data_IF_319771446926
#
_entry.id   IF_319771446926
#
_cell.length_a   1.000
_cell.length_b   1.000
_cell.length_c   1.000
_cell.angle_alpha   90.00
_cell.angle_beta   90.00
_cell.angle_gamma   90.00
#
_symmetry.space_group_name_H-M   'P 1'
#
loop_
_entity.id
_entity.type
_entity.pdbx_description
1 polymer ?
#
# COMPACT_ATOMS: atom_id res chain seq x y z
N UNK A 1 -25.34 14.58 -41.04
CA UNK A 1 -26.08 14.29 -40.25
C UNK A 1 -25.46 13.00 -39.13
N UNK A 2 -24.29 12.51 -40.07
CA UNK A 2 -23.39 11.12 -39.70
C UNK A 2 -22.24 11.89 -38.69
N UNK A 3 -21.49 13.33 -38.50
CA UNK A 3 -20.53 14.27 -38.02
C UNK A 3 -21.28 14.19 -36.59
N UNK A 4 -22.50 13.85 -36.34
CA UNK A 4 -23.26 14.47 -34.89
C UNK A 4 -23.01 13.28 -34.09
N UNK A 5 -23.12 12.08 -34.52
CA UNK A 5 -22.82 10.71 -33.98
C UNK A 5 -21.78 10.60 -32.84
N UNK A 6 -20.42 10.91 -33.60
CA UNK A 6 -19.43 10.73 -32.19
C UNK A 6 -19.57 11.75 -30.88
N UNK A 7 -19.85 13.02 -31.54
CA UNK A 7 -20.45 14.14 -30.70
C UNK A 7 -21.07 13.76 -29.74
N UNK A 8 -22.54 13.46 -29.91
CA UNK A 8 -23.49 13.40 -28.89
C UNK A 8 -22.78 11.73 -28.25
N UNK A 9 -22.52 10.50 -28.76
CA UNK A 9 -22.23 9.56 -27.75
C UNK A 9 -21.01 10.29 -26.76
N UNK A 10 -19.88 11.12 -27.42
CA UNK A 10 -19.12 11.69 -26.29
C UNK A 10 -19.72 12.44 -25.11
N UNK A 11 -20.91 13.27 -25.39
CA UNK A 11 -21.54 14.21 -24.25
C UNK A 11 -22.17 13.23 -23.57
N UNK A 12 -23.00 12.49 -24.32
CA UNK A 12 -23.72 11.52 -23.39
C UNK A 12 -22.62 10.61 -22.39
N UNK A 13 -21.57 10.00 -22.60
CA UNK A 13 -20.66 9.43 -21.98
C UNK A 13 -19.93 10.03 -20.82
N UNK A 14 -19.59 11.36 -20.94
CA UNK A 14 -19.13 12.50 -20.02
C UNK A 14 -20.25 12.37 -19.02
N UNK A 15 -21.83 12.82 -19.46
CA UNK A 15 -22.67 13.11 -18.62
C UNK A 15 -23.32 11.92 -17.58
N UNK A 16 -22.88 11.10 -18.16
CA UNK A 16 -23.24 9.50 -18.15
C UNK A 16 -22.69 9.01 -16.69
N UNK A 17 -21.22 9.48 -16.73
CA UNK A 17 -20.32 8.54 -15.80
C UNK A 17 -19.88 10.38 -15.11
N UNK A 18 -20.50 11.63 -14.93
CA UNK A 18 -19.84 12.47 -14.51
C UNK A 18 -18.88 13.04 -13.95
N UNK A 19 -18.23 12.96 -15.21
CA UNK A 19 -16.71 13.32 -15.42
C UNK A 19 -16.19 14.61 -15.35
N UNK A 20 -17.25 15.62 -15.43
CA UNK A 20 -17.10 16.99 -15.85
C UNK A 20 -17.57 17.89 -14.53
N UNK A 21 -18.48 17.07 -13.74
CA UNK A 21 -19.08 18.15 -12.60
C UNK A 21 -18.09 18.63 -11.55
N UNK A 22 -18.53 20.18 -11.63
CA UNK A 22 -17.97 20.85 -10.64
C UNK A 22 -16.32 21.53 -11.04
N UNK A 23 -16.40 20.65 -12.38
CA UNK A 23 -15.05 21.13 -13.26
C UNK A 23 -14.84 22.49 -14.31
N UNK A 24 -14.19 22.99 -14.21
CA UNK A 24 -13.99 24.41 -13.80
C UNK A 24 -12.65 24.66 -15.06
N UNK A 25 -11.80 23.58 -15.13
CA UNK A 25 -10.36 23.75 -15.65
C UNK A 25 -10.37 22.15 -16.25
N UNK A 26 -9.97 22.01 -17.70
CA UNK A 26 -9.43 20.35 -17.85
C UNK A 26 -8.27 20.61 -18.80
N UNK A 27 -7.19 19.61 -17.89
CA UNK A 27 -5.99 19.81 -18.94
C UNK A 27 -6.20 18.13 -19.61
N UNK A 28 -5.69 18.91 -20.87
CA UNK A 28 -5.85 17.66 -22.06
C UNK A 28 -4.56 17.40 -22.54
N UNK A 29 -3.95 15.60 -22.16
CA UNK A 29 -2.34 15.65 -22.63
C UNK A 29 -2.89 15.22 -23.88
N UNK A 30 -1.54 16.29 -24.66
CA UNK A 30 -2.31 15.57 -26.23
C UNK A 30 -0.55 15.17 -27.08
N UNK A 31 -0.84 14.27 -27.12
CA UNK A 31 0.53 13.50 -27.97
C UNK A 31 0.92 14.16 -29.91
N UNK A 32 -0.23 14.88 -30.21
CA UNK A 32 -0.37 14.69 -31.97
C UNK A 32 -0.85 13.85 -32.72
N UNK A 33 -1.05 12.58 -32.08
CA UNK A 33 -1.82 11.39 -32.47
C UNK A 33 -3.07 11.25 -32.66
N UNK A 34 -3.73 11.24 -33.54
CA UNK A 34 -5.05 11.42 -34.30
C UNK A 34 -6.20 11.19 -32.31
N UNK A 35 -6.08 10.32 -31.85
CA UNK A 35 -6.77 10.06 -30.22
C UNK A 35 -6.55 11.35 -29.69
N UNK A 36 -5.79 11.74 -29.93
CA UNK A 36 -5.44 13.09 -28.56
C UNK A 36 -6.07 14.15 -29.42
N UNK A 37 -5.52 14.48 -30.82
CA UNK A 37 -6.26 15.66 -31.61
C UNK A 37 -7.48 15.67 -31.70
N UNK A 38 -8.37 14.22 -31.69
CA UNK A 38 -9.69 13.85 -31.45
C UNK A 38 -9.95 14.50 -30.39
N UNK A 39 -9.61 14.15 -29.25
CA UNK A 39 -10.22 14.04 -27.87
C UNK A 39 -10.14 15.99 -27.98
N UNK A 40 -9.41 16.45 -27.91
CA UNK A 40 -8.37 18.11 -27.42
C UNK A 40 -10.05 18.66 -28.52
N UNK A 41 -10.19 18.44 -29.63
CA UNK A 41 -11.27 18.85 -30.86
C UNK A 41 -13.10 18.75 -30.28
N UNK A 42 -13.16 17.40 -29.72
CA UNK A 42 -14.76 17.03 -28.90
C UNK A 42 -14.83 18.07 -27.94
N UNK A 43 -13.79 18.08 -26.78
CA UNK A 43 -13.49 18.99 -25.81
C UNK A 43 -14.00 20.27 -26.58
N UNK A 44 -13.38 20.79 -27.02
CA UNK A 44 -13.55 22.52 -27.61
C UNK A 44 -14.60 22.37 -27.99
N UNK A 45 -15.32 21.21 -29.07
CA UNK A 45 -16.72 21.86 -29.17
C UNK A 45 -17.49 21.73 -27.96
N UNK A 46 -17.42 21.09 -26.70
CA UNK A 46 -18.08 20.58 -25.73
C UNK A 46 -17.85 22.16 -24.59
N UNK A 47 -16.78 22.50 -24.68
CA UNK A 47 -16.45 23.51 -23.42
C UNK A 47 -17.30 24.62 -23.38
N UNK A 48 -17.80 25.52 -24.76
CA UNK A 48 -18.64 26.87 -24.23
C UNK A 48 -20.07 26.07 -23.45
N UNK A 49 -20.81 24.94 -23.86
CA UNK A 49 -21.53 24.41 -23.32
C UNK A 49 -21.51 24.01 -22.06
N UNK A 50 -20.34 23.40 -21.64
CA UNK A 50 -20.49 22.82 -19.88
C UNK A 50 -19.75 23.60 -19.41
N UNK A 51 -19.11 24.96 -19.43
CA UNK A 51 -18.58 25.79 -19.04
C UNK A 51 -17.53 26.01 -18.44
N UNK A 52 -16.30 24.70 -19.12
CA UNK A 52 -15.10 24.81 -18.33
C UNK A 52 -14.24 25.17 -19.58
N UNK A 53 -12.51 25.69 -19.32
CA UNK A 53 -11.84 26.17 -19.89
C UNK A 53 -10.51 25.05 -20.16
N UNK A 54 -10.35 24.82 -21.29
CA UNK A 54 -9.29 24.22 -21.69
C UNK A 54 -7.94 24.54 -21.64
N UNK A 55 -6.48 23.54 -21.24
CA UNK A 55 -5.66 23.79 -21.28
C UNK A 55 -5.00 22.74 -21.48
N UNK A 56 -3.86 22.83 -22.95
CA UNK A 56 -2.99 22.10 -23.54
C UNK A 56 -1.99 21.51 -22.95
N UNK A 57 -1.60 19.70 -22.65
CA UNK A 57 -0.24 19.61 -22.29
C UNK A 57 0.43 19.22 -23.56
N UNK A 58 1.45 19.40 -23.88
CA UNK A 58 2.10 18.13 -24.75
C UNK A 58 3.81 17.74 -24.04
N UNK A 59 3.50 17.06 -24.19
CA UNK A 59 5.16 16.21 -24.16
C UNK A 59 5.89 15.52 -24.64
N UNK A 60 7.27 16.50 -24.96
CA UNK A 60 8.10 15.83 -26.09
C UNK A 60 9.09 15.19 -25.60
N UNK A 61 8.78 13.81 -25.71
CA UNK A 61 9.59 12.74 -25.18
C UNK A 61 11.36 12.68 -25.29
N UNK A 62 11.35 13.84 -26.88
CA UNK A 62 13.20 13.26 -27.03
C UNK A 62 13.26 12.34 -27.98
N UNK A 63 12.73 10.96 -27.66
CA UNK A 63 13.03 9.62 -28.27
C UNK A 63 13.13 9.87 -29.76
N UNK A 64 12.42 10.64 -30.66
CA UNK A 64 11.69 10.64 -32.40
C UNK A 64 12.44 11.53 -33.14
N UNK A 65 13.53 12.39 -32.47
CA UNK A 65 14.12 13.36 -33.15
C UNK A 65 12.98 14.22 -33.85
N UNK A 66 13.46 14.75 -35.05
CA UNK A 66 12.36 15.57 -35.78
C UNK A 66 10.71 15.51 -35.76
N UNK A 67 10.65 14.10 -35.76
CA UNK A 67 9.59 13.89 -35.46
C UNK A 67 8.46 13.73 -34.35
N UNK A 68 9.15 13.99 -32.48
CA UNK A 68 9.12 14.43 -32.13
C UNK A 68 8.65 15.92 -32.26
N UNK A 69 9.54 16.84 -33.01
CA UNK A 69 8.97 18.34 -32.62
C UNK A 69 8.25 18.88 -34.18
N UNK A 70 7.75 17.84 -34.98
CA UNK A 70 6.52 18.01 -35.58
C UNK A 70 5.77 17.91 -34.80
N UNK A 71 5.04 16.95 -34.28
CA UNK A 71 4.02 16.71 -33.08
C UNK A 71 4.17 17.87 -32.29
N UNK A 72 4.64 18.10 -31.73
CA UNK A 72 4.93 19.64 -31.26
C UNK A 72 4.30 20.65 -31.70
N UNK A 73 4.78 20.72 -32.94
CA UNK A 73 4.78 21.67 -33.56
C UNK A 73 3.36 21.99 -34.29
N UNK A 74 2.45 20.57 -34.53
CA UNK A 74 1.05 20.26 -34.87
C UNK A 74 0.29 20.91 -33.89
N UNK A 75 0.63 20.70 -32.62
CA UNK A 75 -0.37 20.49 -31.54
C UNK A 75 -0.07 22.55 -31.27
N UNK A 76 1.13 22.87 -30.91
CA UNK A 76 1.22 24.25 -30.46
C UNK A 76 0.59 25.06 -31.97
N UNK A 77 0.68 25.10 -33.14
CA UNK A 77 -0.11 25.77 -33.91
C UNK A 77 -1.40 25.36 -34.33
N UNK A 78 -2.26 23.89 -33.75
CA UNK A 78 -3.56 23.72 -33.52
C UNK A 78 -4.01 25.18 -32.35
N UNK A 79 -3.50 24.98 -31.17
CA UNK A 79 -3.70 25.98 -29.75
C UNK A 79 -3.45 27.24 -30.23
N UNK A 80 -2.63 28.09 -31.25
CA UNK A 80 -2.44 29.32 -31.53
C UNK A 80 -3.43 29.91 -32.45
N UNK A 81 -4.03 28.84 -33.36
CA UNK A 81 -5.79 28.99 -34.05
C UNK A 81 -6.32 29.43 -33.40
N UNK A 82 -6.81 28.11 -32.33
CA UNK A 82 -7.93 28.29 -31.39
C UNK A 82 -7.65 29.10 -30.31
N UNK A 83 -6.37 30.10 -30.06
CA UNK A 83 -6.85 30.75 -28.45
C UNK A 83 -6.93 29.73 -27.42
N UNK A 84 -6.38 28.57 -27.41
CA UNK A 84 -5.91 27.59 -26.40
C UNK A 84 -4.78 27.97 -26.05
N UNK A 85 -4.74 27.78 -24.20
CA UNK A 85 -3.59 27.37 -23.87
C UNK A 85 -2.72 26.75 -24.02
N UNK A 86 -1.36 26.70 -24.23
CA UNK A 86 -0.80 25.51 -24.32
C UNK A 86 0.58 25.20 -23.11
N UNK A 87 0.87 24.54 -23.32
CA UNK A 87 1.83 23.88 -22.00
C UNK A 87 3.21 23.10 -22.80
N UNK A 88 4.19 23.24 -22.59
CA UNK A 88 5.07 21.97 -23.42
C UNK A 88 6.29 21.67 -22.26
N UNK A 89 6.35 20.74 -22.37
CA UNK A 89 7.72 20.37 -21.56
C UNK A 89 8.26 18.78 -22.58
N UNK A 90 9.87 19.52 -22.66
CA UNK A 90 10.81 18.68 -22.87
C UNK A 90 11.69 17.83 -21.98
N UNK A 91 11.88 16.55 -22.34
CA UNK A 91 12.58 15.28 -21.55
C UNK A 91 13.15 14.58 -22.71
N UNK A 92 14.60 14.31 -21.72
CA UNK A 92 15.10 13.03 -22.70
C UNK A 92 14.66 11.53 -21.53
N UNK A 93 13.50 11.40 -22.06
CA UNK A 93 13.08 9.57 -21.74
C UNK A 93 13.54 8.89 -21.44
N UNK A 94 14.69 8.33 -22.51
CA UNK A 94 15.81 7.28 -22.59
C UNK A 94 16.98 7.71 -21.08
N UNK A 95 17.29 9.04 -21.24
CA UNK A 95 18.24 9.31 -20.25
C UNK A 95 17.51 9.07 -18.59
N UNK A 96 16.48 9.66 -18.81
CA UNK A 96 15.33 9.43 -17.44
C UNK A 96 15.04 7.88 -17.13
N UNK A 97 15.36 7.31 -17.87
CA UNK A 97 14.88 5.54 -17.78
C UNK A 97 15.91 5.08 -17.72
N UNK A 98 16.92 5.10 -17.58
CA UNK A 98 18.39 4.75 -17.29
C UNK A 98 18.79 4.94 -15.73
N UNK A 99 18.49 6.13 -15.44
CA UNK A 99 18.44 6.58 -14.39
C UNK A 99 18.02 6.59 -12.78
N UNK A 100 16.81 6.28 -13.45
CA UNK A 100 15.96 5.86 -12.09
C UNK A 100 15.47 4.44 -12.32
N UNK A 101 16.30 3.32 -13.49
CA UNK A 101 16.14 1.45 -13.74
C UNK A 101 15.11 1.41 -13.90
N UNK A 102 14.17 2.46 -14.91
CA UNK A 102 12.66 1.39 -14.64
C UNK A 102 12.56 1.56 -16.65
N UNK A 103 11.59 1.04 -17.52
CA UNK A 103 11.43 0.80 -18.82
C UNK A 103 11.19 2.07 -19.13
N UNK A 104 11.13 2.11 -20.57
CA UNK A 104 10.98 3.68 -21.44
C UNK A 104 9.41 4.03 -21.23
N UNK A 105 8.58 2.92 -21.56
CA UNK A 105 7.27 2.79 -21.25
C UNK A 105 6.94 3.80 -19.93
N UNK A 106 7.32 2.97 -18.48
CA UNK A 106 7.20 3.67 -17.47
C UNK A 106 7.96 4.69 -17.10
N UNK A 107 9.01 4.94 -17.97
CA UNK A 107 9.49 6.30 -17.53
C UNK A 107 8.88 7.26 -18.11
N UNK A 108 8.35 7.24 -19.55
CA UNK A 108 7.64 8.01 -20.00
C UNK A 108 6.14 8.06 -19.33
N UNK A 109 5.32 7.28 -18.93
CA UNK A 109 4.44 7.58 -18.22
C UNK A 109 4.26 8.65 -17.01
N UNK A 110 5.23 7.86 -16.24
CA UNK A 110 5.44 8.84 -14.71
C UNK A 110 6.55 10.31 -15.27
N UNK A 111 6.99 10.77 -15.88
CA UNK A 111 6.87 12.32 -16.21
C UNK A 111 6.13 12.88 -16.84
N UNK A 112 5.06 11.70 -17.93
CA UNK A 112 3.87 12.53 -18.81
C UNK A 112 3.09 12.94 -17.46
N UNK A 113 2.61 11.90 -16.19
CA UNK A 113 1.46 12.58 -15.55
C UNK A 113 1.80 13.25 -14.71
N UNK A 114 3.43 13.09 -14.18
CA UNK A 114 3.83 14.40 -12.94
C UNK A 114 3.72 15.83 -13.82
N UNK A 115 4.03 16.21 -15.32
CA UNK A 115 3.91 17.05 -16.21
C UNK A 115 2.54 17.77 -16.12
N UNK A 116 1.49 16.92 -16.36
CA UNK A 116 0.13 17.47 -16.15
C UNK A 116 -0.36 17.74 -14.96
N UNK A 117 0.10 17.08 -14.04
CA UNK A 117 -0.26 17.52 -11.94
C UNK A 117 0.14 18.93 -12.13
N UNK A 118 1.88 19.08 -12.51
CA UNK A 118 2.07 20.13 -13.04
C UNK A 118 1.69 21.34 -13.05
N UNK A 119 0.90 21.17 -14.66
CA UNK A 119 0.21 22.35 -15.11
C UNK A 119 -1.25 22.14 -14.29
N UNK A 120 -1.71 21.06 -13.91
CA UNK A 120 -3.11 21.22 -12.76
C UNK A 120 -3.07 22.25 -11.46
N UNK A 121 -1.49 22.23 -10.72
CA UNK A 121 -1.59 22.34 -10.22
C UNK A 121 -2.03 24.18 -9.36
N UNK A 122 -2.02 24.88 -10.81
CA UNK A 122 -2.32 26.44 -10.77
C UNK A 122 -3.33 26.30 -11.01
N UNK A 123 -4.51 25.49 -11.13
CA UNK A 123 -5.65 25.52 -11.78
C UNK A 123 -6.75 24.99 -10.69
N UNK A 124 -7.44 25.77 -10.41
CA UNK A 124 -8.55 25.91 -9.36
C UNK A 124 -9.83 24.41 -10.13
N UNK A 125 -10.16 23.65 -9.48
CA UNK A 125 -11.68 22.88 -9.83
C UNK A 125 -10.63 22.02 -10.94
N UNK A 126 -9.88 20.70 -11.15
CA UNK A 126 -9.45 20.72 -12.81
C UNK A 126 -9.24 19.14 -12.67
N UNK A 127 -9.05 18.59 -13.98
CA UNK A 127 -8.84 17.62 -14.20
C UNK A 127 -8.26 17.49 -15.25
N UNK A 128 -7.33 15.90 -15.24
CA UNK A 128 -6.33 15.83 -16.29
C UNK A 128 -7.54 14.78 -17.34
N UNK A 129 -7.40 15.33 -18.86
CA UNK A 129 -8.29 14.34 -19.90
C UNK A 129 -7.20 13.42 -20.41
N UNK A 130 -7.39 12.34 -21.28
CA UNK A 130 -6.35 11.38 -21.60
C UNK A 130 -7.36 10.95 -23.04
N UNK A 131 -6.71 10.71 -24.28
CA UNK A 131 -7.15 9.93 -25.39
C UNK A 131 -7.00 8.90 -25.15
N UNK A 132 -7.41 7.64 -24.35
CA UNK A 132 -7.24 6.21 -24.33
C UNK A 132 -8.58 5.90 -24.73
N UNK A 133 -8.54 4.69 -25.66
CA UNK A 133 -9.48 4.29 -26.64
C UNK A 133 -10.53 3.18 -26.29
N UNK A 134 -11.32 2.84 -26.43
CA UNK A 134 -12.12 1.17 -26.49
C UNK A 134 -11.31 0.41 -27.01
N UNK A 135 -10.34 0.44 -27.68
CA UNK A 135 -9.42 -0.29 -28.32
C UNK A 135 -8.04 -0.89 -27.38
N UNK A 136 -7.50 0.87 -26.99
CA UNK A 136 -6.44 0.50 -25.82
C UNK A 136 -6.96 -0.54 -24.88
N UNK A 137 -8.35 0.00 -23.79
CA UNK A 137 -8.44 -0.69 -23.02
C UNK A 137 -8.76 -2.30 -23.02
N UNK A 138 -9.20 -2.59 -24.00
CA UNK A 138 -9.07 -4.16 -24.17
C UNK A 138 -8.12 -4.63 -24.97
N UNK A 139 -6.62 -4.16 -25.54
CA UNK A 139 -5.61 -4.85 -25.90
C UNK A 139 -5.08 -4.80 -24.02
N UNK A 140 -5.61 -4.18 -23.36
CA UNK A 140 -4.86 -3.73 -21.45
C UNK A 140 -5.20 -5.02 -20.75
N UNK A 141 -6.83 -5.19 -21.31
CA UNK A 141 -7.29 -6.35 -20.66
C UNK A 141 -6.68 -7.79 -20.93
N UNK A 142 -6.51 -7.97 -22.47
CA UNK A 142 -6.01 -8.88 -22.84
C UNK A 142 -4.70 -9.14 -22.87
N UNK A 143 -4.18 -8.14 -22.70
CA UNK A 143 -2.54 -8.01 -22.27
C UNK A 143 -2.17 -8.61 -20.63
N UNK A 144 -2.87 -8.66 -19.84
CA UNK A 144 -3.15 -8.88 -18.34
C UNK A 144 -3.66 -10.01 -18.28
N UNK A 145 -4.62 -10.98 -18.74
CA UNK A 145 -5.31 -11.70 -18.86
C UNK A 145 -4.50 -12.90 -19.08
N UNK A 146 -3.63 -12.70 -20.33
CA UNK A 146 -2.54 -13.71 -20.93
C UNK A 146 -1.61 -13.54 -19.98
N UNK A 147 -1.32 -12.58 -19.42
CA UNK A 147 0.02 -12.40 -18.00
C UNK A 147 -0.63 -13.16 -16.93
N UNK A 148 -1.76 -14.13 -16.79
CA UNK A 148 -2.76 -14.55 -15.05
C UNK A 148 -2.55 -13.02 -14.06
N UNK A 149 -3.46 -12.36 -14.40
CA UNK A 149 -4.64 -11.70 -13.86
C UNK A 149 -5.71 -12.25 -12.80
N UNK A 150 -5.98 -11.49 -11.48
CA UNK A 150 -6.86 -11.91 -10.94
C UNK A 150 -8.29 -10.71 -11.48
N UNK A 151 -8.91 -10.54 -10.95
CA UNK A 151 -10.29 -10.12 -10.95
C UNK A 151 -10.23 -8.51 -10.98
N UNK A 152 -9.24 -7.52 -10.24
CA UNK A 152 -8.81 -6.57 -10.18
C UNK A 152 -8.00 -6.48 -11.93
N UNK A 153 -7.12 -7.13 -12.76
CA UNK A 153 -6.84 -7.10 -13.56
C UNK A 153 -7.93 -6.48 -14.76
N UNK A 154 -8.67 -7.24 -14.45
CA UNK A 154 -9.92 -7.53 -15.61
C UNK A 154 -10.64 -6.08 -15.62
N UNK A 155 -10.47 -5.15 -15.11
CA UNK A 155 -10.97 -3.57 -14.96
C UNK A 155 -10.34 -3.08 -16.35
N UNK A 156 -9.11 -2.86 -16.51
CA UNK A 156 -8.58 -2.58 -17.35
C UNK A 156 -8.51 -1.27 -17.21
N UNK A 157 -8.29 -0.35 -18.57
CA UNK A 157 -8.26 0.47 -18.37
C UNK A 157 -9.73 1.61 -17.49
N UNK A 158 -9.88 2.12 -16.46
CA UNK A 158 -10.75 2.71 -16.13
C UNK A 158 -11.14 4.19 -16.54
N UNK A 159 -12.59 4.45 -16.72
CA UNK A 159 -13.29 5.61 -16.88
C UNK A 159 -12.86 7.10 -16.01
N UNK A 160 -12.25 6.99 -15.31
CA UNK A 160 -11.91 7.59 -14.28
C UNK A 160 -11.20 7.11 -13.07
N UNK A 161 -9.54 8.05 -12.36
CA UNK A 161 -8.87 7.37 -12.05
C UNK A 161 -8.29 8.78 -10.94
N UNK A 162 -8.61 8.58 -9.88
CA UNK A 162 -8.69 10.24 -8.83
C UNK A 162 -8.64 11.42 -9.39
N UNK A 163 -7.62 11.82 -10.64
CA UNK A 163 -7.76 13.01 -11.13
C UNK A 163 -7.75 13.04 -12.77
N UNK A 164 -7.81 11.93 -13.20
CA UNK A 164 -7.91 11.23 -14.81
C UNK A 164 -8.87 11.20 -15.37
N UNK A 165 -9.61 11.91 -15.76
CA UNK A 165 -10.16 10.84 -16.80
C UNK A 165 -10.25 10.71 -18.37
N UNK A 166 -10.63 9.57 -19.16
CA UNK A 166 -10.60 9.01 -20.37
C UNK A 166 -12.08 9.21 -20.92
N UNK A 167 -11.80 10.45 -22.01
CA UNK A 167 -13.95 10.71 -22.06
C UNK A 167 -13.98 9.60 -23.76
N UNK A 168 -12.98 9.71 -24.45
CA UNK A 168 -13.16 8.70 -25.59
C UNK A 168 -13.03 6.93 -25.24
N UNK A 169 -12.77 6.22 -23.79
CA UNK A 169 -12.94 4.92 -23.98
C UNK A 169 -13.63 4.36 -24.63
N UNK A 170 -14.76 4.60 -24.53
CA UNK A 170 -16.20 4.56 -25.63
C UNK A 170 -15.83 4.19 -27.12
N UNK A 171 -14.65 4.60 -27.29
CA UNK A 171 -14.53 5.31 -28.91
C UNK A 171 -13.92 4.12 -29.57
N UNK A 172 -13.95 3.70 -30.45
CA UNK A 172 -12.98 3.02 -31.29
C UNK A 172 -12.34 4.12 -32.12
N UNK A 173 -10.81 3.17 -32.24
CA UNK A 173 -9.45 4.01 -33.18
C UNK A 173 -10.01 3.87 -34.38
N UNK A 174 -10.82 3.30 -35.36
CA UNK A 174 -11.53 3.35 -36.64
C UNK A 174 -12.50 4.62 -36.71
N UNK A 175 -13.29 4.88 -35.60
CA UNK A 175 -14.17 6.16 -35.38
C UNK A 175 -13.69 7.13 -35.25
N UNK A 176 -12.26 7.32 -34.33
CA UNK A 176 -12.07 8.21 -34.26
C UNK A 176 -11.35 8.85 -35.34
N UNK A 177 -10.15 7.88 -36.29
CA UNK A 177 -9.97 8.45 -37.60
C UNK A 177 -10.47 8.58 -38.36
N UNK A 178 -12.51 8.02 -38.87
CA UNK A 178 -13.17 8.86 -39.64
C UNK A 178 -13.45 10.23 -39.40
N UNK A 179 -13.76 10.56 -37.77
CA UNK A 179 -14.23 11.65 -37.67
C UNK A 179 -13.05 12.89 -37.65
N UNK A 180 -11.38 12.54 -37.26
CA UNK A 180 -10.19 13.08 -37.90
C UNK A 180 -10.93 13.55 -39.76
N UNK A 181 -10.81 13.00 -40.17
CA UNK A 181 -10.89 12.96 -41.36
C UNK A 181 -11.73 13.77 -41.96
N UNK A 182 -13.31 13.32 -41.49
CA UNK A 182 -14.57 14.14 -41.94
C UNK A 182 -14.57 16.05 -41.43
N UNK A 183 -13.82 15.84 -40.34
CA UNK A 183 -13.80 17.21 -39.79
C UNK A 183 -12.54 17.65 -40.02
N UNK A 184 -11.72 17.14 -40.63
CA UNK A 184 -10.65 18.21 -41.04
C UNK A 184 -9.51 18.21 -39.86
N UNK A 185 -9.25 17.47 -38.77
CA UNK A 185 -8.69 17.61 -37.49
C UNK A 185 -7.22 17.22 -37.93
N UNK A 186 -6.47 17.99 -37.74
CA UNK A 186 -5.02 17.62 -37.80
C UNK A 186 -4.00 16.83 -36.67
N UNK A 187 -3.69 15.63 -37.79
CA UNK A 187 -2.67 15.16 -36.68
C UNK A 187 -1.67 14.29 -37.37
N UNK A 188 -0.49 13.43 -36.58
CA UNK A 188 0.45 13.13 -37.12
C UNK A 188 0.37 11.51 -37.16
N UNK A 189 0.68 10.50 -38.19
CA UNK A 189 0.80 9.22 -38.24
C UNK A 189 2.14 8.82 -37.47
N UNK A 190 1.90 7.72 -36.41
CA UNK A 190 2.31 7.26 -35.95
C UNK A 190 3.30 6.36 -36.75
N UNK A 191 4.09 5.70 -37.08
CA UNK A 191 4.52 4.99 -38.17
C UNK A 191 5.41 3.39 -37.18
N UNK A 192 5.88 3.72 -35.99
CA UNK A 192 5.95 3.00 -34.94
C UNK A 192 5.16 2.03 -34.60
N UNK A 193 3.59 2.33 -34.47
CA UNK A 193 2.74 1.40 -34.02
C UNK A 193 2.69 0.01 -35.13
N UNK A 194 3.78 0.01 -36.03
CA UNK A 194 3.19 -1.55 -37.14
C UNK A 194 4.56 -2.20 -36.44
N UNK A 195 5.57 -1.99 -35.24
CA UNK A 195 6.70 -3.01 -35.12
C UNK A 195 5.70 -4.17 -34.40
N UNK A 196 5.79 -5.45 -34.75
CA UNK A 196 4.70 -6.59 -34.04
C UNK A 196 6.16 -6.92 -32.76
N UNK A 197 6.97 -6.30 -32.34
CA UNK A 197 7.93 -6.94 -31.32
C UNK A 197 7.48 -6.74 -30.05
N UNK A 198 6.71 -5.77 -29.87
CA UNK A 198 6.05 -5.38 -28.75
C UNK A 198 4.78 -6.46 -28.20
N UNK A 199 3.76 -6.99 -27.20
CA UNK A 199 3.14 -7.86 -26.94
C UNK A 199 1.88 -7.35 -27.37
N UNK A 200 1.50 -6.11 -27.09
CA UNK A 200 0.48 -5.65 -26.90
C UNK A 200 0.35 -5.02 -28.41
N UNK A 201 1.28 -4.79 -29.60
CA UNK A 201 0.94 -5.22 -31.34
C UNK A 201 0.86 -5.98 -31.50
N UNK A 202 0.67 -7.31 -30.92
CA UNK A 202 0.27 -8.34 -31.12
C UNK A 202 -0.88 -8.40 -31.33
N UNK A 203 -1.14 -8.02 -29.74
CA UNK A 203 -2.76 -8.13 -29.48
C UNK A 203 -3.55 -7.16 -30.26
N UNK A 204 -2.74 -6.25 -30.58
CA UNK A 204 -3.93 -5.51 -31.71
C UNK A 204 -3.75 -5.37 -33.39
N UNK A 205 -2.59 -6.14 -33.63
CA UNK A 205 -2.77 -6.38 -35.22
C UNK A 205 -2.63 -7.76 -35.24
N UNK A 206 -2.58 -8.54 -34.65
CA UNK A 206 -2.86 -10.15 -34.82
C UNK A 206 -4.07 -10.90 -34.46
N UNK A 207 -4.23 -10.60 -32.58
CA UNK A 207 -5.06 -11.05 -32.21
C UNK A 207 -6.50 -10.74 -32.08
N UNK A 208 -7.07 -9.55 -31.64
CA UNK A 208 -8.39 -9.06 -32.10
C UNK A 208 -8.84 -8.84 -33.19
N UNK A 209 -7.90 -8.77 -34.41
CA UNK A 209 -9.08 -8.78 -35.34
C UNK A 209 -9.37 -10.13 -36.00
N UNK A 210 -8.31 -10.97 -35.65
CA UNK A 210 -8.81 -12.70 -35.66
C UNK A 210 -10.49 -12.93 -34.68
N UNK A 211 -9.79 -12.93 -33.50
CA UNK A 211 -11.22 -12.74 -32.70
C UNK A 211 -12.69 -12.02 -33.14
N UNK A 212 -12.26 -11.17 -34.07
CA UNK A 212 -13.56 -10.08 -34.27
C UNK A 212 -13.80 -10.68 -35.63
N UNK A 213 -13.23 -11.50 -36.88
CA UNK A 213 -13.40 -12.04 -37.87
C UNK A 213 -13.96 -13.37 -37.56
N UNK A 214 -13.18 -14.04 -36.50
CA UNK A 214 -13.56 -15.52 -36.51
C UNK A 214 -14.47 -16.23 -35.27
N UNK A 215 -14.80 -15.36 -34.16
CA UNK A 215 -15.59 -15.48 -33.13
C UNK A 215 -16.45 -14.83 -33.18
N UNK A 216 -16.50 -13.35 -33.47
CA UNK A 216 -17.62 -12.62 -32.16
C UNK A 216 -17.11 -10.93 -32.68
N UNK A 217 -18.17 -10.85 -33.68
CA UNK A 217 -17.19 -8.86 -34.51
C UNK A 217 -17.64 -8.24 -33.41
N UNK A 218 -18.23 -8.69 -32.38
CA UNK A 218 -18.55 -7.11 -30.99
C UNK A 218 -17.66 -7.74 -29.83
N UNK A 219 -16.49 -8.49 -29.74
CA UNK A 219 -15.21 -8.45 -29.17
C UNK A 219 -15.10 -8.15 -28.50
N UNK A 220 -14.88 -6.46 -28.86
CA UNK A 220 -14.25 -5.43 -27.89
C UNK A 220 -15.73 -4.99 -26.60
N UNK A 221 -16.92 -5.23 -27.22
CA UNK A 221 -17.85 -4.73 -26.64
C UNK A 221 -18.16 -6.07 -25.10
N UNK A 222 -17.75 -6.96 -25.87
CA UNK A 222 -17.77 -8.34 -24.82
C UNK A 222 -16.78 -8.27 -23.91
N UNK A 223 -15.42 -7.88 -23.85
CA UNK A 223 -14.66 -7.73 -23.26
C UNK A 223 -14.61 -6.50 -22.46
N UNK A 224 -15.00 -5.14 -22.39
CA UNK A 224 -15.89 -4.02 -22.02
C UNK A 224 -16.70 -4.41 -21.01
N UNK A 225 -17.85 -5.52 -21.32
CA UNK A 225 -18.64 -5.65 -20.18
C UNK A 225 -18.21 -6.27 -19.47
N UNK A 226 -17.03 -7.30 -19.49
CA UNK A 226 -16.95 -8.05 -18.52
C UNK A 226 -15.54 -7.34 -17.69
N UNK A 227 -14.52 -6.34 -18.18
CA UNK A 227 -14.52 -5.44 -17.30
C UNK A 227 -15.26 -4.60 -16.20
N UNK A 228 -16.36 -4.28 -16.91
CA UNK A 228 -17.51 -3.56 -15.96
C UNK A 228 -18.03 -4.59 -15.01
N UNK A 229 -18.50 -5.19 -15.36
CA UNK A 229 -18.68 -6.56 -14.60
C UNK A 229 -17.53 -6.57 -13.28
N UNK A 230 -16.25 -6.65 -13.81
CA UNK A 230 -15.08 -6.59 -12.42
C UNK A 230 -14.93 -5.57 -11.99
N UNK A 231 -15.58 -4.01 -12.22
CA UNK A 231 -15.20 -2.74 -11.79
C UNK A 231 -16.33 -3.12 -10.79
N UNK A 232 -17.31 -3.43 -10.64
CA UNK A 232 -18.12 -3.18 -9.87
C UNK A 232 -18.32 -4.49 -9.02
N UNK A 233 -17.78 -5.71 -9.28
CA UNK A 233 -17.13 -6.34 -7.95
C UNK A 233 -16.31 -5.96 -7.44
N UNK A 234 -15.54 -5.34 -8.18
CA UNK A 234 -14.18 -4.68 -7.36
C UNK A 234 -15.20 -3.70 -5.99
N UNK A 235 -15.67 -3.18 -6.52
CA UNK A 235 -16.28 -2.03 -5.69
C UNK A 235 -16.85 -2.40 -4.32
N UNK A 236 -17.70 -3.37 -5.35
CA UNK A 236 -18.41 -3.92 -3.70
C UNK A 236 -16.94 -4.69 -2.77
N UNK A 237 -16.63 -4.96 -3.38
CA UNK A 237 -15.41 -5.99 -2.52
C UNK A 237 -14.97 -4.77 -1.50
N UNK A 238 -14.17 -3.42 -2.06
CA UNK A 238 -13.79 -2.69 -1.27
C UNK A 238 -14.98 -2.40 -0.26
N UNK A 239 -15.72 -1.96 -0.50
CA UNK A 239 -16.73 -1.47 0.56
C UNK A 239 -16.56 -2.54 1.84
N UNK A 240 -16.85 -3.57 1.27
CA UNK A 240 -16.73 -4.88 2.30
C UNK A 240 -15.86 -5.04 3.16
N UNK A 241 -14.60 -5.14 2.46
CA UNK A 241 -12.62 -5.41 2.99
C UNK A 241 -12.85 -3.65 3.82
N UNK A 242 -13.50 -2.30 3.79
CA UNK A 242 -13.43 -1.57 4.72
C UNK A 242 -14.57 -1.63 5.92
N UNK A 243 -15.59 -2.60 5.82
CA UNK A 243 -16.22 -3.48 7.17
C UNK A 243 -15.05 -4.01 7.81
N UNK A 244 -14.61 -4.67 6.90
CA UNK A 244 -14.10 -5.79 7.74
C UNK A 244 -12.74 -5.50 8.43
N UNK A 245 -12.01 -4.39 7.75
CA UNK A 245 -11.23 -3.28 8.82
C UNK A 245 -11.84 -2.83 9.86
N UNK A 246 -12.63 -2.44 9.88
CA UNK A 246 -13.55 -1.55 11.00
C UNK A 246 -13.58 -2.35 12.15
N UNK A 247 -14.01 -3.94 11.59
CA UNK A 247 -14.64 -4.92 12.53
C UNK A 247 -13.59 -5.73 13.14
N UNK A 248 -12.37 -6.02 12.39
CA UNK A 248 -10.87 -7.09 12.97
C UNK A 248 -9.56 -6.11 13.54
N UNK A 249 -9.39 -4.80 12.96
CA UNK A 249 -8.28 -3.80 12.98
C UNK A 249 -8.38 -3.43 14.62
N UNK A 250 -7.54 -3.83 15.54
CA UNK A 250 -7.76 -2.92 16.69
C UNK A 250 -6.89 -2.09 17.14
N UNK A 251 -5.94 -2.43 16.13
CA UNK A 251 -4.59 -1.39 16.85
C UNK A 251 -3.73 -1.22 15.05
N UNK A 252 -3.38 0.31 15.02
CA UNK A 252 -2.62 0.38 13.76
C UNK A 252 -1.54 1.63 14.28
N UNK A 253 -0.40 0.93 13.97
CA UNK A 253 0.49 2.56 14.07
C UNK A 253 1.83 2.13 12.64
N UNK A 254 2.75 2.99 12.39
CA UNK A 254 3.37 2.53 11.47
C UNK A 254 4.23 1.57 11.34
N UNK A 255 4.48 0.59 13.18
CA UNK A 255 5.63 -0.64 12.87
C UNK A 255 4.24 -1.51 13.05
N UNK A 256 3.21 -1.60 13.74
CA UNK A 256 2.81 -2.68 13.66
C UNK A 256 0.84 -2.42 13.42
N UNK A 257 0.48 -3.80 13.21
CA UNK A 257 -0.80 -3.45 12.65
C UNK A 257 -1.61 -4.94 13.96
N UNK A 258 -2.25 -5.28 14.75
CA UNK A 258 -3.19 -6.03 15.27
C UNK A 258 -4.57 -6.39 14.69
N UNK A 259 -4.59 -7.44 14.56
CA UNK A 259 -6.03 -7.78 14.13
C UNK A 259 -6.57 -8.97 14.83
N UNK A 260 -7.82 -8.57 15.46
CA UNK A 260 -8.56 -9.50 16.09
C UNK A 260 -9.50 -10.61 15.50
N UNK A 261 -9.28 -11.88 15.19
CA UNK A 261 -10.03 -12.27 14.41
C UNK A 261 -10.12 -13.71 14.96
N UNK A 262 -11.64 -14.28 15.80
CA UNK A 262 -11.92 -15.12 16.40
C UNK A 262 -12.05 -16.43 15.56
N UNK A 263 -12.04 -17.23 16.01
CA UNK A 263 -12.49 -19.00 15.34
C UNK A 263 -13.69 -19.46 14.54
N UNK A 264 -14.96 -18.49 16.07
CA UNK A 264 -16.57 -18.00 15.36
C UNK A 264 -16.90 -17.18 14.01
N UNK A 265 -15.48 -16.11 13.74
CA UNK A 265 -15.75 -15.28 12.79
C UNK A 265 -15.73 -16.32 11.76
N UNK A 266 -16.80 -16.88 10.99
CA UNK A 266 -17.00 -17.30 9.72
C UNK A 266 -17.12 -16.03 8.72
N UNK A 267 -16.04 -16.17 7.98
CA UNK A 267 -15.34 -15.57 6.74
C UNK A 267 -15.40 -16.72 5.34
N UNK A 268 -16.07 -16.45 4.44
CA UNK A 268 -15.79 -16.80 3.28
C UNK A 268 -14.01 -16.95 2.87
N UNK A 269 -13.62 -17.93 2.60
CA UNK A 269 -12.15 -18.02 2.18
C UNK A 269 -11.63 -16.47 2.08
N UNK A 270 -12.40 -17.02 0.07
CA UNK A 270 -11.96 -15.66 -0.45
C UNK A 270 -11.91 -14.17 0.30
N UNK A 271 -13.21 -14.30 1.10
CA UNK A 271 -13.43 -12.64 1.56
C UNK A 271 -11.92 -12.25 2.87
N UNK A 272 -11.71 -13.73 3.69
CA UNK A 272 -10.06 -13.41 4.34
C UNK A 272 -9.23 -13.33 3.72
N UNK A 273 -8.74 -14.36 2.87
CA UNK A 273 -8.01 -14.13 1.54
C UNK A 273 -7.73 -12.60 1.18
N UNK A 274 -8.51 -11.94 1.00
CA UNK A 274 -8.70 -10.60 0.16
C UNK A 274 -8.46 -9.31 1.78
N UNK A 275 -8.74 -9.64 2.34
CA UNK A 275 -8.58 -8.65 3.64
C UNK A 275 -7.08 -8.88 4.18
N UNK A 276 -6.71 -10.16 4.38
CA UNK A 276 -5.57 -9.92 4.80
C UNK A 276 -4.60 -9.29 3.53
N UNK A 277 -4.92 -9.92 2.20
CA UNK A 277 -4.02 -8.93 1.28
C UNK A 277 -4.11 -7.19 0.89
N UNK A 278 -5.12 -6.94 1.31
CA UNK A 278 -5.46 -5.39 1.76
C UNK A 278 -4.73 -4.91 3.29
N UNK A 279 -4.78 -5.89 3.99
CA UNK A 279 -4.30 -4.89 5.08
C UNK A 279 -2.41 -5.36 4.87
N UNK A 280 -2.01 -6.20 4.49
CA UNK A 280 -0.70 -6.01 4.03
C UNK A 280 -0.24 -5.04 3.05
N UNK A 281 -0.91 -4.94 2.27
CA UNK A 281 -0.76 -3.73 1.65
C UNK A 281 -0.71 -2.43 1.73
N UNK A 282 -1.34 -2.15 3.10
CA UNK A 282 -1.78 -0.85 3.55
C UNK A 282 -0.98 -0.57 4.73
N UNK A 283 -0.30 -1.68 5.00
CA UNK A 283 0.84 -1.74 5.79
C UNK A 283 1.96 -1.74 5.45
N UNK A 284 2.27 -1.59 4.04
CA UNK A 284 3.03 -1.13 3.58
C UNK A 284 4.41 -2.45 2.58
N UNK A 285 3.51 -3.78 2.60
CA UNK A 285 4.10 -4.71 2.35
C UNK A 285 4.43 -4.31 0.60
N UNK A 286 5.01 -4.68 0.10
CA UNK A 286 5.42 -4.20 -1.89
C UNK A 286 4.18 -5.47 -1.70
N UNK A 287 2.97 -4.68 -3.02
CA UNK A 287 2.26 -5.33 -3.95
C UNK A 287 2.53 -6.69 -4.62
N UNK A 288 3.84 -6.59 -5.20
CA UNK A 288 4.62 -7.48 -6.33
C UNK A 288 4.65 -8.74 -5.26
N UNK A 289 5.19 -8.95 -4.02
CA UNK A 289 6.16 -9.83 -3.13
C UNK A 289 4.92 -10.23 -2.55
N UNK A 290 3.41 -9.72 -2.67
CA UNK A 290 2.36 -10.33 -1.84
C UNK A 290 1.56 -11.53 -2.64
N UNK A 291 2.11 -12.36 -3.19
CA UNK A 291 1.97 -14.17 -3.73
C UNK A 291 0.46 -14.38 -2.93
N UNK A 292 -0.49 -15.66 -4.37
CA UNK A 292 -1.40 -15.66 -3.78
C UNK A 292 -0.91 -17.44 -3.02
N UNK A 293 0.64 -17.60 -3.04
CA UNK A 293 0.94 -18.57 -1.87
C UNK A 293 1.04 -18.56 -0.41
N UNK A 294 1.61 -16.93 -0.43
CA UNK A 294 1.93 -16.31 0.96
C UNK A 294 0.59 -16.04 1.56
N UNK A 295 -0.49 -15.53 0.80
CA UNK A 295 -2.10 -14.96 1.39
C UNK A 295 -2.26 -16.48 1.85
N UNK A 296 -2.65 -17.57 1.24
CA UNK A 296 -3.05 -18.56 1.30
C UNK A 296 -2.32 -19.11 2.75
N UNK A 297 -1.35 -19.00 3.10
CA UNK A 297 -0.27 -19.65 4.23
C UNK A 297 -0.91 -18.55 5.57
N UNK A 298 -1.20 -17.54 4.94
CA UNK A 298 -1.73 -16.60 6.20
C UNK A 298 -3.12 -16.86 6.36
N UNK A 299 -3.73 -16.96 5.32
CA UNK A 299 -5.26 -17.83 6.05
C UNK A 299 -5.25 -18.76 6.35
N UNK A 300 -4.43 -19.89 6.11
CA UNK A 300 -4.09 -21.62 7.50
C UNK A 300 -3.79 -20.87 8.39
N UNK A 301 -2.76 -20.48 8.54
CA UNK A 301 -2.42 -19.59 9.93
C UNK A 301 -3.35 -18.85 11.07
N UNK A 302 -4.08 -18.07 10.52
CA UNK A 302 -5.71 -17.09 11.05
C UNK A 302 -6.62 -18.71 11.19
N UNK A 303 -6.92 -19.48 10.69
CA UNK A 303 -7.81 -20.43 10.87
C UNK A 303 -7.61 -21.69 11.61
N UNK A 304 -5.88 -21.86 11.58
CA UNK A 304 -6.02 -23.58 12.03
C UNK A 304 -4.13 -23.09 12.75
N UNK A 305 -3.64 -22.21 13.02
CA UNK A 305 -2.56 -21.64 13.72
C UNK A 305 -2.51 -21.94 15.17
N UNK A 306 -1.34 -22.26 15.77
CA UNK A 306 -1.17 -22.26 17.23
C UNK A 306 -0.57 -21.15 17.68
N UNK A 307 -0.86 -20.24 18.70
CA UNK A 307 -0.47 -19.26 19.13
C UNK A 307 1.53 -19.43 19.18
N UNK A 308 2.53 -18.65 19.18
CA UNK A 308 3.55 -18.34 18.89
C UNK A 308 4.24 -18.83 17.43
N UNK A 309 3.43 -18.97 16.61
CA UNK A 309 4.13 -19.05 15.38
C UNK A 309 3.90 -17.80 14.72
N UNK A 310 5.43 -17.35 14.15
CA UNK A 310 5.75 -16.25 12.99
C UNK A 310 6.40 -16.80 11.74
N UNK A 311 5.79 -16.00 10.70
CA UNK A 311 5.63 -16.19 9.08
C UNK A 311 6.47 -14.91 9.27
N UNK A 312 7.50 -14.93 7.96
CA UNK A 312 8.46 -13.74 7.42
C UNK A 312 7.75 -13.61 6.28
N UNK A 313 7.34 -12.49 6.04
CA UNK A 313 6.61 -11.40 4.60
C UNK A 313 7.86 -11.20 3.91
N UNK A 314 9.22 -10.83 4.28
CA UNK A 314 9.97 -10.34 3.48
C UNK A 314 9.86 -8.55 3.71
N UNK A 315 10.97 -8.09 3.23
CA UNK A 315 11.12 -6.17 3.81
C UNK A 315 11.19 -5.92 5.18
N UNK A 316 11.66 -7.05 6.34
CA UNK A 316 11.70 -6.41 7.57
C UNK A 316 10.12 -6.71 8.41
N UNK A 317 9.15 -7.65 7.59
CA UNK A 317 7.88 -7.27 8.07
C UNK A 317 7.57 -8.73 8.70
N UNK A 318 7.24 -9.17 10.37
CA UNK A 318 6.86 -10.28 10.21
C UNK A 318 5.53 -10.74 10.45
N UNK A 319 4.44 -11.78 10.39
CA UNK A 319 3.24 -11.98 10.78
C UNK A 319 3.98 -12.89 11.42
N UNK A 320 2.70 -12.26 12.66
CA UNK A 320 2.55 -13.37 14.35
C UNK A 320 1.35 -13.53 14.64
N UNK A 321 1.36 -15.15 15.19
CA UNK A 321 -0.35 -15.51 15.32
C UNK A 321 -0.09 -15.85 17.49
N UNK A 322 -1.29 -14.92 18.02
CA UNK A 322 -1.44 -14.75 19.05
C UNK A 322 -2.44 -15.37 19.64
N UNK A 323 -2.75 -16.30 20.06
CA UNK A 323 -4.73 -16.98 19.71
C UNK A 323 -5.33 -16.38 18.68
N UNK A 324 -6.60 -15.48 19.20
CA UNK A 324 -7.36 -15.07 18.57
C UNK A 324 -6.70 -13.34 18.17
N UNK A 325 -5.40 -13.35 17.89
CA UNK A 325 -4.42 -11.99 17.89
C UNK A 325 -3.60 -12.59 17.08
N UNK A 326 -3.61 -11.76 15.62
CA UNK A 326 -2.82 -11.33 14.52
C UNK A 326 -1.68 -10.42 14.43
N UNK A 327 -0.82 -10.40 14.55
CA UNK A 327 -0.15 -9.34 14.35
C UNK A 327 0.80 -8.78 13.05
N UNK A 328 0.67 -7.76 12.32
CA UNK A 328 1.50 -7.72 11.55
C UNK A 328 2.50 -6.79 11.67
N UNK A 329 3.95 -6.92 11.76
CA UNK A 329 5.16 -6.32 12.32
C UNK A 329 6.15 -5.67 12.06
N UNK A 330 6.59 -4.60 11.88
CA UNK A 330 7.72 -4.06 11.22
C UNK A 330 9.37 -4.84 12.35
N UNK A 331 9.94 -5.46 11.60
CA UNK A 331 11.04 -6.05 12.30
C UNK A 331 12.41 -5.14 12.43
N UNK A 332 12.38 -4.11 13.70
CA UNK A 332 13.74 -3.51 14.50
C UNK A 332 14.43 -5.15 15.05
N UNK A 333 15.37 -5.22 14.70
CA UNK A 333 16.70 -5.62 15.49
C UNK A 333 16.64 -5.41 16.95
N UNK A 334 16.27 -6.20 18.12
CA UNK A 334 16.31 -5.56 19.26
C UNK A 334 17.72 -6.11 19.74
N UNK A 335 17.86 -5.17 20.10
CA UNK A 335 19.72 -4.84 20.50
C UNK A 335 20.16 -4.14 21.36
N UNK A 336 20.46 -5.04 22.53
CA UNK A 336 20.62 -3.89 23.86
C UNK A 336 22.08 -4.44 24.27
N UNK A 337 22.80 -3.99 24.79
CA UNK A 337 23.79 -4.62 25.90
C UNK A 337 23.32 -4.36 27.20
N UNK A 338 24.12 -5.81 28.06
CA UNK A 338 23.87 -6.15 29.40
C UNK A 338 24.24 -3.96 30.43
N UNK A 339 23.37 -3.67 30.97
CA UNK A 339 23.46 -2.71 32.04
C UNK A 339 23.34 -3.13 33.15
N UNK A 340 24.28 -2.74 34.12
CA UNK A 340 24.86 -2.88 35.48
C UNK A 340 23.34 -1.96 36.26
N UNK A 341 22.74 -2.35 36.86
CA UNK A 341 22.15 -1.37 37.61
C UNK A 341 22.32 -0.86 38.98
N UNK A 342 22.18 0.60 39.14
CA UNK A 342 22.66 1.23 39.93
C UNK A 342 22.29 0.91 41.00
N UNK A 343 22.31 1.20 42.62
CA UNK A 343 21.62 0.61 43.37
C UNK A 343 20.50 2.01 43.90
N UNK A 344 20.87 3.24 43.70
CA UNK A 344 19.87 4.78 43.38
C UNK A 344 20.46 5.31 42.12
N UNK A 345 19.35 4.85 41.18
CA UNK A 345 19.67 6.13 39.75
C UNK A 345 18.40 5.40 39.11
N UNK A 346 18.50 5.67 37.84
CA UNK A 346 17.71 5.60 36.65
C UNK A 346 19.03 4.54 35.53
N UNK A 347 18.04 3.79 34.87
CA UNK A 347 18.69 2.65 33.63
C UNK A 347 17.56 3.49 32.55
N UNK A 348 18.14 3.66 31.67
CA UNK A 348 17.50 4.05 30.09
C UNK A 348 17.62 3.79 28.89
N UNK A 349 17.02 3.16 28.00
CA UNK A 349 17.28 2.96 26.75
C UNK A 349 15.74 3.52 25.43
N UNK A 350 15.99 2.80 24.55
CA UNK A 350 14.90 3.29 23.54
C UNK A 350 13.85 2.46 23.98
N UNK A 351 13.83 0.70 24.84
CA UNK A 351 12.73 0.45 25.25
C UNK A 351 12.03 0.11 26.32
N UNK A 352 12.82 0.80 27.52
CA UNK A 352 12.31 0.79 28.42
C UNK A 352 13.29 1.48 29.57
N UNK A 353 12.32 1.92 30.85
CA UNK A 353 13.00 2.98 31.54
C UNK A 353 13.07 1.97 32.94
N UNK A 354 14.20 2.20 33.79
CA UNK A 354 13.94 1.32 35.11
C UNK A 354 14.77 2.39 36.25
N UNK A 355 13.72 2.51 37.09
CA UNK A 355 14.41 3.45 38.63
C UNK A 355 14.70 2.51 39.71
N UNK A 356 15.65 2.65 40.68
CA UNK A 356 15.93 1.95 41.47
C UNK A 356 16.24 2.85 42.76
N UNK A 357 16.05 2.24 44.27
CA UNK A 357 15.94 3.31 45.41
C UNK A 357 16.34 2.11 46.53
N UNK A 358 17.50 2.38 47.26
CA UNK A 358 17.52 1.73 48.34
C UNK A 358 16.72 2.46 49.69
N UNK A 359 15.64 1.74 50.06
CA UNK A 359 14.71 2.01 51.36
C UNK A 359 15.15 1.50 52.68
N UNK A 360 15.46 2.05 53.73
CA UNK A 360 15.27 1.34 55.40
C UNK A 360 13.69 0.76 55.15
N UNK A 361 13.62 -0.13 55.77
CA UNK A 361 12.10 -1.59 56.22
C UNK A 361 11.20 -0.42 56.82
N UNK A 362 11.60 0.79 57.32
CA UNK A 362 10.34 1.24 58.34
C UNK A 362 9.81 2.27 57.45
N UNK A 363 10.07 2.77 56.65
CA UNK A 363 9.97 3.77 55.05
C UNK A 363 8.74 3.19 54.12
N UNK A 364 8.94 2.26 53.81
CA UNK A 364 8.18 1.44 53.02
C UNK A 364 6.71 1.42 53.36
N UNK A 365 6.10 2.24 51.98
CA UNK A 365 4.06 1.72 51.70
C UNK A 365 4.38 0.62 51.20
N UNK A 366 3.47 -0.10 51.20
CA UNK A 366 3.42 -1.88 50.43
C UNK A 366 2.11 -1.08 49.32
N UNK A 367 2.69 -0.82 48.07
CA UNK A 367 1.24 -0.80 47.27
C UNK A 367 0.78 -2.14 46.24
N UNK A 368 -0.28 -2.57 47.40
CA UNK A 368 -0.32 -3.76 46.54
C UNK A 368 -0.56 -4.09 45.08
N UNK A 369 -0.62 -4.62 44.21
CA UNK A 369 -0.99 -4.53 42.75
C UNK A 369 -0.21 -3.71 41.68
N UNK A 370 0.71 -2.81 41.64
CA UNK A 370 1.20 -2.75 40.67
C UNK A 370 2.30 -3.03 40.11
N UNK A 371 2.10 -3.97 39.27
CA UNK A 371 3.31 -5.20 38.58
C UNK A 371 4.53 -4.30 38.34
N UNK A 372 4.28 -3.15 37.54
CA UNK A 372 6.04 -1.91 37.46
C UNK A 372 6.47 -1.63 38.46
N UNK A 373 6.05 -1.75 39.65
CA UNK A 373 7.10 -1.79 40.70
C UNK A 373 7.16 -2.65 41.72
N UNK A 374 8.32 -3.19 42.25
CA UNK A 374 8.77 -4.24 43.26
C UNK A 374 9.83 -3.56 44.18
N UNK A 375 9.41 -4.52 45.24
CA UNK A 375 10.68 -4.33 46.54
C UNK A 375 11.04 -5.63 46.55
N UNK A 376 12.33 -5.63 46.35
CA UNK A 376 13.61 -6.92 46.76
C UNK A 376 14.55 -6.82 47.78
N UNK A 377 14.40 -7.78 48.67
CA UNK A 377 15.48 -7.57 49.92
C UNK A 377 16.98 -7.50 48.83
N UNK A 378 16.88 -6.58 49.56
CA UNK A 378 18.77 -6.25 49.00
C UNK A 378 20.01 -6.79 49.57
N UNK A 379 19.70 -6.97 50.84
CA UNK A 379 20.45 -7.81 51.78
C UNK A 379 21.17 -9.74 51.01
N UNK A 380 19.80 -9.89 50.32
CA UNK A 380 19.97 -11.46 49.87
C UNK A 380 20.78 -11.29 48.22
N UNK A 381 21.01 -9.81 47.95
CA UNK A 381 21.65 -9.86 46.40
C UNK A 381 23.29 -10.32 46.47
N UNK A 382 23.12 -11.17 45.38
CA UNK A 382 25.02 -11.94 44.84
C UNK A 382 25.24 -10.88 44.18
N UNK A 383 26.35 -9.41 45.04
CA UNK A 383 27.25 -9.54 43.71
C UNK A 383 26.16 -8.18 42.73
N UNK A 384 26.59 -8.23 41.66
CA UNK A 384 25.89 -7.13 40.74
C UNK A 384 24.85 -7.31 39.92
N UNK A 385 23.65 -6.24 40.42
CA UNK A 385 22.55 -6.45 39.56
C UNK A 385 22.69 -5.74 38.28
N UNK A 386 22.52 -7.09 37.14
CA UNK A 386 22.43 -6.46 36.01
C UNK A 386 20.74 -6.69 35.28
N UNK A 387 20.93 -5.57 34.16
CA UNK A 387 18.78 -6.15 33.17
C UNK A 387 19.96 -6.75 32.13
N UNK A 388 19.91 -7.51 31.78
CA UNK A 388 19.89 -8.53 30.36
C UNK A 388 18.35 -9.24 29.90
N UNK A 389 18.86 -9.32 28.77
CA UNK A 389 17.76 -10.07 27.92
C UNK A 389 17.97 -11.65 28.52
N UNK A 390 16.35 -12.20 28.42
CA UNK A 390 16.29 -13.46 29.26
C UNK A 390 17.26 -14.39 28.18
N UNK A 391 17.96 -15.20 28.63
CA UNK A 391 18.58 -16.45 27.73
C UNK A 391 17.52 -17.76 27.99
N UNK A 392 17.85 -18.70 26.91
CA UNK A 392 17.21 -19.93 26.85
C UNK A 392 17.85 -20.80 27.89
N UNK A 393 17.33 -21.34 29.38
CA UNK A 393 17.38 -21.98 30.39
C UNK A 393 17.36 -21.24 31.53
N UNK A 394 17.27 -19.91 31.53
CA UNK A 394 16.85 -19.26 32.53
C UNK A 394 15.58 -19.41 33.33
N UNK A 395 15.72 -19.57 34.90
CA UNK A 395 15.04 -20.08 35.31
C UNK A 395 14.68 -19.21 36.50
N UNK A 396 13.57 -18.91 37.17
CA UNK A 396 13.01 -18.11 38.71
C UNK A 396 12.14 -18.80 39.49
N UNK A 397 12.21 -18.70 40.40
CA UNK A 397 11.39 -19.26 41.83
C UNK A 397 10.17 -17.93 42.01
N UNK A 398 9.04 -18.16 41.29
CA UNK A 398 8.00 -17.45 41.42
C UNK A 398 7.19 -17.03 42.86
N UNK A 399 7.20 -15.69 43.22
CA UNK A 399 6.54 -15.68 44.71
C UNK A 399 5.63 -16.69 45.07
N UNK A 400 5.75 -17.26 46.28
CA UNK A 400 4.97 -18.16 46.52
C UNK A 400 4.89 -19.75 46.47
N UNK A 401 5.53 -19.90 45.25
CA UNK A 401 5.93 -21.20 44.89
C UNK A 401 7.49 -21.91 45.14
N UNK A 402 6.90 -23.35 45.45
CA UNK A 402 8.15 -24.17 46.08
C UNK A 402 9.45 -24.59 44.92
N UNK A 403 9.01 -24.58 43.83
CA UNK A 403 9.56 -24.74 42.83
C UNK A 403 10.11 -23.81 41.65
N UNK A 404 10.96 -23.98 41.20
CA UNK A 404 11.27 -23.09 39.95
C UNK A 404 10.34 -23.60 38.58
N UNK A 405 10.58 -22.34 37.90
CA UNK A 405 10.06 -22.05 36.63
C UNK A 405 10.46 -21.56 35.33
N UNK A 406 10.69 -22.27 34.57
CA UNK A 406 11.30 -21.42 32.85
C UNK A 406 10.49 -20.12 32.96
N UNK A 407 11.07 -19.26 32.68
CA UNK A 407 11.33 -17.49 32.20
C UNK A 407 10.69 -18.09 30.51
N UNK A 408 10.99 -18.73 29.82
CA UNK A 408 10.08 -18.93 28.78
C UNK A 408 8.75 -19.43 29.23
N UNK A 409 8.15 -20.13 30.06
CA UNK A 409 6.95 -20.60 30.35
C UNK A 409 6.17 -19.21 31.47
N UNK A 410 7.30 -18.88 32.08
CA UNK A 410 6.46 -17.07 32.37
C UNK A 410 5.76 -16.56 31.28
N UNK A 411 6.56 -16.22 30.54
CA UNK A 411 6.07 -15.30 29.92
C UNK A 411 4.68 -16.16 28.57
N UNK A 412 4.96 -17.48 28.59
CA UNK A 412 3.25 -18.37 28.14
C UNK A 412 2.13 -18.15 29.09
N UNK A 413 2.72 -17.91 30.44
CA UNK A 413 1.27 -17.78 31.19
C UNK A 413 1.20 -16.10 31.39
N UNK A 414 2.06 -15.48 31.25
CA UNK A 414 1.45 -13.85 31.24
C UNK A 414 1.11 -13.12 29.49
N UNK A 415 1.08 -14.62 29.11
CA UNK A 415 0.16 -13.71 27.76
C UNK A 415 1.56 -13.16 26.94
N UNK A 416 2.57 -13.32 27.33
CA UNK A 416 3.36 -12.00 26.70
C UNK A 416 3.63 -12.15 24.76
N UNK A 417 3.68 -11.61 24.17
CA UNK A 417 3.57 -11.43 22.44
C UNK A 417 4.65 -12.35 22.50
N UNK A 418 5.26 -12.86 21.16
CA UNK A 418 6.61 -13.46 20.63
C UNK A 418 7.65 -12.81 20.75
N UNK A 419 7.19 -11.73 20.03
CA UNK A 419 7.87 -10.31 19.52
C UNK A 419 8.34 -9.78 20.56
N UNK A 420 7.75 -9.20 21.92
CA UNK A 420 7.66 -8.78 22.89
C UNK A 420 8.85 -9.21 24.01
N UNK A 421 9.21 -10.72 23.60
CA UNK A 421 10.10 -11.41 24.97
C UNK A 421 11.65 -11.05 24.46
N UNK A 422 11.91 -10.65 23.51
CA UNK A 422 13.45 -9.85 23.52
C UNK A 422 13.34 -8.37 24.30
N UNK A 423 12.27 -7.86 24.25
CA UNK A 423 11.99 -6.56 24.75
C UNK A 423 12.16 -6.46 26.58
N UNK A 424 11.31 -7.44 27.07
CA UNK A 424 11.02 -7.46 28.43
C UNK A 424 12.68 -7.66 29.15
N UNK A 425 13.06 -7.09 30.02
CA UNK A 425 14.15 -7.04 30.56
C UNK A 425 14.20 -8.03 32.10
N UNK A 426 14.94 -8.46 31.84
CA UNK A 426 15.35 -9.53 33.36
C UNK A 426 16.40 -9.11 34.08
N UNK A 427 16.06 -8.82 35.41
CA UNK A 427 17.17 -8.45 36.54
C UNK A 427 17.38 -9.70 37.02
N UNK A 428 18.88 -9.83 36.94
CA UNK A 428 19.62 -10.78 37.30
C UNK A 428 20.61 -10.67 38.72
N UNK A 429 21.22 -11.05 39.43
CA UNK A 429 22.31 -10.92 40.07
C UNK A 429 23.51 -12.08 39.50
N UNK A 430 24.56 -12.14 40.34
CA UNK A 430 25.16 -13.41 40.07
C UNK A 430 24.71 -14.88 39.78
N UNK A 431 24.37 -15.54 40.19
CA UNK A 431 23.69 -16.43 40.52
C UNK A 431 22.47 -17.01 39.73
N UNK A 432 21.19 -15.86 40.12
CA UNK A 432 20.14 -16.51 39.65
C UNK A 432 19.16 -14.76 38.58
N UNK A 433 17.69 -15.28 38.45
CA UNK A 433 16.95 -13.92 38.17
C UNK A 433 16.27 -13.76 39.02
N UNK A 434 16.16 -12.73 39.03
CA UNK A 434 15.56 -12.20 40.69
C UNK A 434 13.96 -11.30 39.93
N UNK A 435 13.55 -11.07 38.90
CA UNK A 435 13.20 -10.76 38.42
C UNK A 435 12.77 -10.24 36.65
N UNK A 436 11.54 -10.66 36.48
CA UNK A 436 11.40 -10.78 35.29
C UNK A 436 10.20 -9.29 34.89
N UNK A 437 10.62 -8.39 34.52
CA UNK A 437 10.79 -7.08 34.73
C UNK A 437 8.70 -6.62 33.91
N UNK A 438 7.94 -6.09 35.36
CA UNK A 438 6.67 -6.39 35.10
C UNK A 438 6.00 -7.50 34.88
N UNK A 439 6.69 -8.85 34.99
CA UNK A 439 5.76 -9.93 35.06
C UNK A 439 6.11 -10.89 37.00
N UNK A 440 6.87 -11.42 36.81
CA UNK A 440 6.96 -12.51 38.35
C UNK A 440 8.77 -11.85 38.57
N UNK A 441 8.26 -11.65 40.02
CA UNK A 441 9.65 -11.64 40.59
C UNK A 441 10.08 -12.77 41.15
N UNK A 442 11.27 -13.09 41.79
CA UNK A 442 11.28 -14.13 42.77
C UNK A 442 11.24 -13.98 44.34
N UNK A 443 10.80 -15.14 44.49
CA UNK A 443 10.50 -15.88 45.89
C UNK A 443 11.96 -15.35 46.88
N UNK A 444 13.32 -16.31 46.27
CA UNK A 444 14.35 -16.27 46.83
C UNK A 444 14.49 -14.63 46.91
N UNK A 445 13.81 -13.59 47.03
CA UNK A 445 14.61 -12.18 46.72
C UNK A 445 13.24 -11.61 47.55
N UNK A 446 12.32 -12.24 48.11
CA UNK A 446 11.08 -11.87 49.26
C UNK A 446 11.59 -11.03 49.83
N UNK A 447 10.74 -9.45 50.68
CA UNK A 447 11.11 -9.12 51.65
C UNK A 447 10.95 -10.03 53.22
N UNK A 448 11.17 -9.47 54.01
CA UNK A 448 11.02 -10.69 54.75
C UNK A 448 11.20 -10.13 56.61
N UNK A 449 11.38 -10.66 57.37
CA UNK A 449 11.40 -9.94 59.16
C UNK A 449 13.03 -9.52 59.36
N UNK A 450 13.64 -10.77 58.48
CA UNK A 450 15.20 -10.30 58.72
C UNK A 450 15.94 -9.31 57.61
N UNK A 451 15.03 -8.90 56.68
CA UNK A 451 15.50 -7.70 56.02
C UNK A 451 15.76 -6.49 56.33
N UNK A 452 17.14 -5.55 56.24
CA UNK A 452 17.35 -4.65 56.42
C UNK A 452 17.20 -3.44 55.74
N UNK A 453 17.76 -3.66 54.19
CA UNK A 453 17.63 -2.89 53.11
C UNK A 453 16.56 -3.34 51.96
N UNK A 454 15.57 -2.40 51.45
CA UNK A 454 14.79 -2.66 50.67
C UNK A 454 15.16 -2.08 49.44
N UNK A 455 15.12 -2.46 48.23
CA UNK A 455 15.81 -1.89 47.27
C UNK A 455 13.81 -2.20 46.12
N UNK A 456 13.48 -1.09 46.03
CA UNK A 456 12.62 -0.74 45.27
C UNK A 456 13.11 -0.08 43.94
N UNK A 457 12.01 -1.13 42.85
CA UNK A 457 12.68 -1.18 41.40
C UNK A 457 11.40 -1.05 40.61
N UNK A 458 11.47 -0.13 39.86
CA UNK A 458 10.37 0.47 38.95
C UNK A 458 10.38 0.42 37.40
N UNK A 459 9.72 -0.21 36.80
CA UNK A 459 10.06 -0.72 35.67
C UNK A 459 8.63 0.22 34.50
N UNK A 460 9.20 0.50 33.61
CA UNK A 460 7.99 1.60 32.53
C UNK A 460 8.75 1.29 30.87
N UNK A 461 7.39 0.51 30.23
CA UNK A 461 7.84 -0.11 28.76
C UNK A 461 7.58 1.41 27.93
N UNK A 462 8.42 1.53 27.03
CA UNK A 462 8.49 2.86 26.36
C UNK A 462 7.45 2.75 24.75
#
# INVERSE_FOLDING_TARGET
>A
MADNKLFFRFKKFLEGNALLDGVKNVVVGVSGGVDSMVLLRLLEEFSPVAGFRLHVAHLNHLIRGEMADKDEMLVCDYCKRKGLAFYVKRVNIPEYAEKEGISLEMAGREVRYSFFREVKRSLPNSVIATGHTLDDHVETVLLRFFRGTGVEGLRGIPIKEGDVIRPIRFARKRELYQFAKRNNVPFNEDHTNFLEIYPRNIIRHAIVPRLEKDINPNVLGAVDNLSRMAEELMDYLKETLDKLYKRFVEEKTESLVCLRIKRSDVLHPFLLKAFLRSVMIDFGVDPSKVTYSKITELYRLVCEGHAGKRYDLGDNISFYVDRDRFYLKVEKLVNWDEIEVPKNGLVENQYFTVKTEVLSKGKVEFEKDNRSVELLDFDKVKGKLILRRWRQGDRIRPLGMKGYKKVSDVFVDCKVPLWKKDIIPVLADNEEVVWVCGLVMSDNYKVDEETKNILKVEYYEK
#
